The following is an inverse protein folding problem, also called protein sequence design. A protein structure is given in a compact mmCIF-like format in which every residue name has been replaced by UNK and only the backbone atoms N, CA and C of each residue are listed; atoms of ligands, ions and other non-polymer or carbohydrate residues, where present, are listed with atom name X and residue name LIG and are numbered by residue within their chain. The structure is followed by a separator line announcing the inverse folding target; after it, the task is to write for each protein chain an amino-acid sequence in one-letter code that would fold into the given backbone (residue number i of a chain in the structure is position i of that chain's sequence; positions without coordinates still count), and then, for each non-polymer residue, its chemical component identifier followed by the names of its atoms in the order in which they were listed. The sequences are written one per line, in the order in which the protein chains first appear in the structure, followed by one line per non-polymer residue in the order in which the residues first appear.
data_IF_502858692934
#
_entry.id   IF_502858692934
#
_cell.length_a   1.000
_cell.length_b   1.000
_cell.length_c   1.000
_cell.angle_alpha   90.00
_cell.angle_beta   90.00
_cell.angle_gamma   90.00
#
_symmetry.space_group_name_H-M   'P 1'
#
loop_
_entity.id
_entity.type
_entity.pdbx_description
1 polymer ?
#
# COMPACT_ATOMS: atom_id res chain seq x y z
N UNK A 1 -2.38 19.23 -7.68
CA UNK A 1 -2.59 17.98 -7.19
C UNK A 1 -1.22 16.56 -7.83
N UNK A 2 -0.68 16.51 -8.97
CA UNK A 2 0.49 16.39 -9.49
C UNK A 2 1.84 16.74 -8.71
N UNK A 3 1.67 17.98 -7.83
CA UNK A 3 2.98 17.96 -7.91
C UNK A 3 3.07 17.98 -6.32
N UNK A 4 2.50 17.34 -5.09
CA UNK A 4 2.65 16.59 -3.95
C UNK A 4 3.14 15.21 -3.98
N UNK A 5 3.40 14.77 -4.71
CA UNK A 5 4.02 13.28 -4.75
C UNK A 5 5.86 13.61 -4.90
N UNK A 6 6.09 14.49 -5.40
CA UNK A 6 7.57 14.65 -5.49
C UNK A 6 8.25 14.91 -4.78
N UNK A 7 7.73 15.70 -3.08
CA UNK A 7 8.23 15.11 -1.94
C UNK A 7 8.44 14.19 -1.02
N UNK A 8 7.76 12.97 -2.03
CA UNK A 8 7.72 11.60 -1.19
C UNK A 8 8.78 10.63 -2.44
N UNK A 9 9.79 11.51 -3.37
CA UNK A 9 10.32 10.40 -4.46
C UNK A 9 11.28 10.35 -3.90
N UNK A 10 12.20 10.36 -2.61
CA UNK A 10 13.45 9.97 -2.34
C UNK A 10 13.42 9.29 -1.20
N UNK A 11 14.21 7.90 -1.45
CA UNK A 11 13.93 6.80 -0.70
C UNK A 11 12.50 5.59 -0.90
N UNK A 12 13.57 4.77 -0.28
CA UNK A 12 12.27 3.26 -0.38
C UNK A 12 11.53 3.38 1.09
N UNK A 13 10.13 4.10 0.33
CA UNK A 13 9.09 4.48 0.99
C UNK A 13 7.96 3.21 1.28
N UNK A 14 7.19 3.22 2.27
CA UNK A 14 6.15 2.45 3.07
C UNK A 14 5.22 3.19 2.90
N UNK A 15 3.92 3.33 2.01
CA UNK A 15 2.74 4.46 1.78
C UNK A 15 1.50 3.06 1.96
N UNK A 16 0.67 3.68 2.97
CA UNK A 16 -0.93 2.65 2.77
C UNK A 16 -2.11 3.54 2.35
N UNK A 17 -2.35 3.45 1.58
CA UNK A 17 -3.91 4.17 1.26
C UNK A 17 -5.07 3.34 1.90
N UNK A 18 -5.35 4.41 2.58
CA UNK A 18 -6.67 3.72 3.55
C UNK A 18 -7.88 4.28 2.97
N UNK A 19 -8.60 3.93 2.79
CA UNK A 19 -10.26 4.22 2.14
C UNK A 19 -10.91 2.99 1.53
N UNK A 20 -12.62 3.43 1.90
CA UNK A 20 -13.31 2.09 1.52
C UNK A 20 -13.41 2.12 0.24
N UNK A 21 -14.65 1.07 -0.44
CA UNK A 21 -14.52 0.72 -1.94
C UNK A 21 -15.05 2.55 -2.55
N UNK A 22 -14.72 2.45 -3.59
CA UNK A 22 -15.30 4.08 -4.59
C UNK A 22 -14.84 5.20 -4.65
N UNK A 23 -13.13 5.30 -3.36
CA UNK A 23 -12.70 6.58 -3.10
C UNK A 23 -11.63 6.34 -4.31
N UNK A 24 -11.25 5.72 -5.02
CA UNK A 24 -10.49 5.98 -6.31
C UNK A 24 -8.50 5.82 -5.51
N UNK A 25 -8.78 4.58 -4.65
CA UNK A 25 -7.19 3.94 -4.06
C UNK A 25 -6.50 3.38 -5.11
N UNK A 26 -7.44 2.55 -6.49
CA UNK A 26 -6.51 1.85 -7.07
C UNK A 26 -6.58 3.13 -8.79
N UNK A 27 -6.98 3.74 -8.49
CA UNK A 27 -6.80 5.10 -9.39
C UNK A 27 -5.43 6.09 -9.16
N UNK A 28 -5.18 5.99 -7.56
CA UNK A 28 -4.20 6.26 -7.65
C UNK A 28 -2.80 5.74 -7.31
N UNK A 29 -3.33 4.63 -6.99
CA UNK A 29 -2.12 3.55 -7.61
C UNK A 29 -1.71 3.22 -9.16
N UNK A 30 -2.74 3.38 -9.78
CA UNK A 30 -2.04 3.22 -11.32
C UNK A 30 -1.58 4.05 -11.04
N UNK A 31 -1.96 6.09 -11.15
CA UNK A 31 -1.01 6.77 -11.27
C UNK A 31 0.07 6.64 -10.79
N UNK A 32 0.64 6.02 -9.17
CA UNK A 32 1.93 6.45 -8.91
C UNK A 32 2.71 4.66 -10.02
N UNK A 33 1.98 3.86 -10.48
CA UNK A 33 2.66 2.99 -11.17
C UNK A 33 3.07 3.72 -12.82
N UNK A 34 1.88 4.26 -13.21
CA UNK A 34 2.12 5.01 -14.47
C UNK A 34 3.42 5.99 -14.27
N UNK A 35 3.77 6.47 -13.64
CA UNK A 35 4.85 7.27 -13.02
C UNK A 35 6.20 6.98 -12.90
N UNK A 36 5.82 5.90 -12.42
CA UNK A 36 7.40 4.96 -11.85
C UNK A 36 8.23 4.70 -12.73
N UNK A 37 9.77 4.42 -12.98
CA UNK A 37 10.69 4.32 -14.01
C UNK A 37 10.94 2.84 -12.82
N UNK A 38 11.18 2.12 -14.43
CA UNK A 38 11.76 0.77 -13.52
C UNK A 38 10.70 -0.33 -13.14
N UNK A 39 11.43 -1.58 -12.60
CA UNK A 39 10.68 -2.83 -12.21
C UNK A 39 9.30 -2.27 -10.96
N UNK A 40 8.03 -2.85 -11.59
CA UNK A 40 7.19 -2.75 -10.65
C UNK A 40 6.20 -3.96 -10.90
N UNK A 41 5.89 -4.53 -9.52
CA UNK A 41 5.67 -5.49 -9.50
C UNK A 41 3.70 -5.12 -8.76
N UNK A 42 2.56 -5.46 -8.72
CA UNK A 42 1.75 -5.60 -8.78
C UNK A 42 1.00 -6.99 -8.36
N UNK A 43 0.34 -6.76 -7.01
CA UNK A 43 -0.60 -7.96 -6.54
C UNK A 43 -2.33 -7.66 -6.22
N UNK A 44 -2.87 -7.44 -7.76
CA UNK A 44 -4.16 -7.32 -7.71
C UNK A 44 -5.09 -7.39 -6.27
N UNK A 45 -5.65 -7.03 -5.92
CA UNK A 45 -6.96 -7.58 -4.91
C UNK A 45 -7.58 -9.03 -5.36
N UNK A 46 -7.73 -9.16 -6.99
CA UNK A 46 -8.27 -10.27 -7.08
C UNK A 46 -7.79 -10.69 -8.64
N UNK A 47 -8.22 -12.13 -8.87
CA UNK A 47 -8.31 -11.93 -11.07
C UNK A 47 -8.97 -11.48 -11.38
N UNK A 48 -9.83 -10.99 -11.00
CA UNK A 48 -10.93 -9.96 -11.74
C UNK A 48 -10.55 -8.70 -11.58
N UNK A 49 -9.63 -8.08 -11.19
CA UNK A 49 -9.18 -6.56 -10.98
C UNK A 49 -8.74 -5.86 -12.63
N UNK A 50 -9.86 -5.06 -12.74
CA UNK A 50 -9.68 -4.53 -14.15
C UNK A 50 -8.37 -3.15 -14.09
N UNK A 51 -8.13 -2.58 -12.93
CA UNK A 51 -7.58 -1.72 -13.25
C UNK A 51 -6.01 -1.78 -13.45
N UNK A 52 -5.54 -3.19 -13.82
CA UNK A 52 -4.38 -3.38 -13.86
C UNK A 52 -4.25 -4.69 -14.92
N UNK A 53 -5.63 -4.88 -15.19
CA UNK A 53 -5.74 -5.78 -16.46
C UNK A 53 -4.62 -6.47 -17.30
N UNK A 54 -4.10 -5.22 -17.87
CA UNK A 54 -3.17 -5.14 -18.84
C UNK A 54 -1.82 -5.03 -18.89
N UNK A 55 -1.20 -5.73 -17.74
CA UNK A 55 0.02 -5.96 -17.00
C UNK A 55 0.09 -7.44 -17.34
N UNK A 56 1.27 -8.24 -17.55
CA UNK A 56 1.64 -9.18 -17.62
C UNK A 56 1.24 -9.69 -16.58
N UNK A 57 0.75 -11.04 -16.35
CA UNK A 57 0.97 -12.11 -15.21
C UNK A 57 2.19 -12.66 -15.37
N UNK A 58 2.92 -12.74 -14.63
CA UNK A 58 4.51 -13.79 -14.00
C UNK A 58 4.12 -14.50 -12.80
N UNK A 59 5.26 -15.29 -13.23
CA UNK A 59 5.18 -16.59 -12.08
C UNK A 59 6.77 -15.96 -10.68
N UNK A 60 6.52 -17.05 -9.74
CA UNK A 60 7.46 -16.85 -8.54
C UNK A 60 8.70 -16.63 -9.31
N UNK A 61 9.60 -17.53 -9.97
CA UNK A 61 10.54 -17.42 -11.05
C UNK A 61 11.11 -16.67 -11.86
N UNK A 62 10.06 -15.95 -12.07
CA UNK A 62 10.30 -14.99 -12.79
C UNK A 62 10.23 -13.47 -12.56
N UNK A 63 9.71 -13.59 -11.22
CA UNK A 63 9.76 -12.10 -9.71
C UNK A 63 11.13 -11.67 -10.12
N UNK A 64 12.14 -12.13 -9.68
CA UNK A 64 13.70 -11.97 -9.78
C UNK A 64 14.36 -10.86 -11.45
N UNK A 65 13.58 -11.78 -12.36
CA UNK A 65 14.06 -11.27 -13.95
C UNK A 65 13.56 -10.46 -14.12
N UNK A 66 12.68 -10.62 -14.22
CA UNK A 66 11.43 -9.62 -15.16
C UNK A 66 11.39 -8.03 -15.16
N UNK A 67 11.34 -7.65 -16.27
CA UNK A 67 11.69 -6.13 -16.65
C UNK A 67 10.75 -5.73 -16.71
N UNK A 68 10.62 -4.12 -16.55
CA UNK A 68 9.28 -3.63 -16.71
C UNK A 68 8.28 -3.54 -15.74
N UNK A 69 6.84 -3.88 -16.32
CA UNK A 69 5.63 -3.62 -14.96
C UNK A 69 5.11 -5.18 -15.00
N UNK A 70 4.67 -5.92 -13.90
CA UNK A 70 3.87 -6.93 -14.05
C UNK A 70 3.17 -7.37 -12.92
N UNK A 71 2.74 -8.11 -12.89
CA UNK A 71 1.56 -8.25 -11.56
C UNK A 71 1.77 -10.07 -11.25
N UNK A 72 1.30 -9.89 -10.30
CA UNK A 72 1.70 -11.32 -9.04
C UNK A 72 0.16 -11.86 -8.78
N UNK A 73 -0.06 -12.78 -8.44
CA UNK A 73 -1.41 -13.20 -7.88
C UNK A 73 -0.93 -13.86 -6.14
N UNK A 74 -1.71 -13.18 -5.33
CA UNK A 74 -1.11 -13.61 -4.33
C UNK A 74 -2.77 -13.65 -3.39
N UNK A 75 -2.87 -14.89 -3.50
CA UNK A 75 -4.11 -15.96 -2.53
C UNK A 75 -4.64 -15.82 -1.16
N UNK A 76 -3.08 -15.87 -0.63
CA UNK A 76 -2.69 -16.60 0.88
C UNK A 76 -1.71 -16.07 1.06
N UNK A 77 -1.38 -15.71 2.27
CA UNK A 77 -0.25 -15.05 3.17
C UNK A 77 1.06 -16.37 3.11
N UNK A 78 0.99 -17.35 2.76
CA UNK A 78 2.18 -17.95 2.26
C UNK A 78 2.56 -17.84 0.75
N UNK A 79 2.22 -17.25 -0.31
CA UNK A 79 2.06 -16.54 -1.25
C UNK A 79 3.14 -15.32 -1.31
N UNK A 80 3.03 -14.48 -0.30
CA UNK A 80 3.10 -13.49 0.25
C UNK A 80 5.15 -13.64 0.69
N UNK A 81 4.72 -14.58 1.54
CA UNK A 81 5.97 -14.92 2.24
C UNK A 81 7.28 -15.62 1.34
N UNK A 82 6.35 -16.54 0.38
CA UNK A 82 7.99 -16.91 -1.17
C UNK A 82 7.88 -15.88 -1.71
N UNK A 83 7.29 -14.91 -2.15
CA UNK A 83 7.48 -13.61 -3.24
C UNK A 83 8.62 -13.23 -2.46
N UNK A 84 8.74 -12.41 -1.06
CA UNK A 84 9.37 -11.71 -0.09
C UNK A 84 10.98 -11.71 -0.33
N UNK A 85 11.65 -12.75 -0.70
CA UNK A 85 12.85 -13.39 -1.10
C UNK A 85 13.20 -12.76 -2.72
N UNK A 86 12.18 -12.59 -3.42
CA UNK A 86 12.75 -12.44 -5.04
C UNK A 86 12.37 -10.66 -5.20
N UNK A 87 11.78 -10.06 -3.39
CA UNK A 87 11.41 -8.66 -4.39
C UNK A 87 13.38 -7.73 -3.91
N UNK A 88 13.73 -6.76 -4.86
CA UNK A 88 14.69 -5.83 -4.79
C UNK A 88 14.71 -5.01 -5.75
N UNK A 89 15.08 -4.10 -6.01
CA UNK A 89 15.25 -2.56 -6.86
C UNK A 89 13.70 -2.21 -7.66
N UNK A 90 12.68 -2.17 -6.84
CA UNK A 90 11.54 -2.35 -7.65
C UNK A 90 10.17 -1.69 -6.96
N UNK A 91 9.02 -0.92 -7.55
CA UNK A 91 7.97 -0.57 -7.25
C UNK A 91 6.95 -1.75 -6.66
N UNK A 92 6.63 -2.27 -5.63
CA UNK A 92 5.90 -3.05 -4.88
C UNK A 92 4.30 -2.91 -4.59
N UNK A 93 3.28 -3.15 -5.48
CA UNK A 93 1.76 -2.39 -5.19
C UNK A 93 1.09 -3.22 -4.76
N UNK A 94 0.41 -3.12 -3.97
CA UNK A 94 -1.01 -4.11 -2.96
C UNK A 94 -2.21 -3.83 -3.50
N UNK A 95 -3.19 -3.74 -4.18
CA UNK A 95 -4.59 -3.18 -4.18
C UNK A 95 -5.75 -3.51 -3.41
N UNK A 96 -5.38 -4.78 -2.37
CA UNK A 96 -6.10 -4.91 -1.28
C UNK A 96 -4.93 -5.89 -0.04
N UNK A 97 -3.99 -5.73 0.27
CA UNK A 97 -3.16 -6.50 1.36
C UNK A 97 -3.96 -7.44 2.35
N UNK A 98 -5.01 -6.97 2.50
CA UNK A 98 -6.23 -8.29 3.34
C UNK A 98 -5.82 -9.25 2.79
N UNK A 99 -6.13 -10.03 1.89
CA UNK A 99 -6.64 -11.03 0.92
C UNK A 99 -5.17 -11.78 1.08
N UNK A 100 -3.99 -11.64 1.89
CA UNK A 100 -2.94 -11.92 1.89
C UNK A 100 -2.37 -11.76 3.65
N UNK A 101 -2.96 -11.36 3.86
CA UNK A 101 -2.29 -10.46 5.67
C UNK A 101 -3.19 -10.44 6.97
N UNK A 102 -4.62 -10.64 6.15
CA UNK A 102 -5.90 -10.55 7.26
C UNK A 102 -6.21 -10.75 8.18
N UNK A 103 -5.64 -9.64 9.66
CA UNK A 103 -5.10 -10.29 10.89
C UNK A 103 -4.50 -10.95 11.66
N UNK A 104 -3.55 -11.37 10.95
CA UNK A 104 -1.89 -11.83 11.37
C UNK A 104 -1.20 -10.82 11.26
N UNK A 105 -0.29 -11.05 12.70
CA UNK A 105 1.03 -10.52 12.54
C UNK A 105 1.47 -11.02 11.40
N UNK A 106 2.55 -10.01 10.66
CA UNK A 106 3.18 -10.45 9.66
C UNK A 106 4.35 -11.95 10.07
N UNK A 107 4.81 -12.19 8.82
CA UNK A 107 5.84 -13.66 9.26
C UNK A 107 7.30 -12.72 9.87
N UNK A 108 8.04 -13.48 10.46
CA UNK A 108 9.22 -12.99 10.57
C UNK A 108 9.88 -13.13 9.22
N UNK A 109 9.53 -13.13 7.94
CA UNK A 109 10.28 -13.29 6.95
C UNK A 109 9.60 -11.46 6.62
N UNK A 110 8.42 -11.71 6.34
CA UNK A 110 7.46 -10.28 6.50
C UNK A 110 8.39 -9.25 6.88
N UNK A 111 8.14 -9.22 8.01
CA UNK A 111 8.72 -8.39 9.04
C UNK A 111 10.36 -8.11 8.94
N UNK A 112 11.65 -8.81 8.04
CA UNK A 112 12.80 -8.60 7.80
C UNK A 112 12.53 -7.84 6.85
N UNK A 113 11.79 -8.27 5.97
CA UNK A 113 11.50 -7.30 4.36
C UNK A 113 11.22 -6.06 4.73
N UNK A 114 10.06 -5.20 5.35
CA UNK A 114 9.87 -4.29 6.17
C UNK A 114 11.33 -3.23 6.32
N UNK A 115 12.28 -4.40 7.42
CA UNK A 115 12.80 -3.49 7.68
C UNK A 115 13.60 -3.63 6.85
N UNK A 116 14.27 -4.31 5.99
CA UNK A 116 15.69 -4.06 4.93
C UNK A 116 15.00 -3.37 3.87
N UNK A 117 14.27 -3.17 3.56
CA UNK A 117 12.95 -2.61 2.41
C UNK A 117 13.97 -1.64 1.59
N UNK A 118 14.50 -0.85 2.67
CA UNK A 118 15.60 0.38 2.28
C UNK A 118 16.98 0.11 1.80
N UNK A 119 17.31 -1.22 2.03
CA UNK A 119 19.02 -1.69 1.23
C UNK A 119 18.38 -2.40 0.52
N UNK A 120 17.34 -3.38 0.26
CA UNK A 120 17.13 -3.65 -1.03
C UNK A 120 16.45 -2.54 -2.11
N UNK A 121 16.25 -1.48 -1.75
CA UNK A 121 15.88 -1.00 -2.56
C UNK A 121 14.42 -0.81 -3.23
N UNK A 122 12.99 -1.00 -2.00
CA UNK A 122 12.09 -1.81 -2.12
C UNK A 122 10.79 -0.23 -1.85
N UNK A 123 10.38 0.38 -2.52
CA UNK A 123 9.25 1.08 -2.69
C UNK A 123 7.90 0.50 -2.36
N UNK A 124 7.03 0.73 -1.59
CA UNK A 124 5.90 -0.38 -1.06
C UNK A 124 4.48 0.74 -0.91
N UNK A 125 4.08 0.30 -1.69
CA UNK A 125 2.40 1.01 -1.79
C UNK A 125 1.07 -0.19 -1.46
N UNK A 126 0.29 -0.09 -0.24
CA UNK A 126 -0.62 -0.97 0.17
C UNK A 126 -2.11 -0.01 0.14
N UNK A 127 -3.11 -0.83 -0.30
CA UNK A 127 -4.81 -0.59 0.30
C UNK A 127 -5.21 -1.30 0.84
N UNK A 128 -5.96 -0.50 1.58
CA UNK A 128 -6.58 -1.79 2.80
C UNK A 128 -8.11 -0.25 2.56
N UNK A 129 -9.13 -0.96 3.50
CA UNK A 129 -10.45 0.06 3.35
C UNK A 129 -10.58 0.62 4.60
N UNK A 130 -9.40 0.76 5.54
CA UNK A 130 -9.61 1.58 6.96
C UNK A 130 -8.02 1.01 7.69
N UNK A 131 -7.89 1.72 8.87
CA UNK A 131 -6.70 1.15 10.06
C UNK A 131 -7.11 -0.03 10.14
N UNK A 132 -7.86 -1.07 10.97
CA UNK A 132 -8.56 -1.98 11.59
C UNK A 132 -8.03 -3.06 10.65
N UNK A 133 -8.13 -3.06 9.26
CA UNK A 133 -7.77 -4.07 8.65
C UNK A 133 -6.33 -3.88 8.08
N UNK A 134 -5.37 -2.85 8.70
CA UNK A 134 -3.82 -2.83 8.82
C UNK A 134 -3.55 -3.98 10.14
N UNK A 135 -2.52 -4.82 10.33
CA UNK A 135 -2.12 -5.62 11.46
C UNK A 135 -1.11 -4.47 12.05
N UNK A 136 -1.28 -4.14 13.11
CA UNK A 136 -1.00 -3.25 14.21
C UNK A 136 0.51 -3.11 14.27
N UNK A 137 1.14 -4.15 14.06
CA UNK A 137 2.81 -4.58 13.88
C UNK A 137 3.30 -3.29 12.61
N UNK A 138 2.53 -3.40 11.61
CA UNK A 138 2.86 -2.69 10.16
C UNK A 138 2.85 -1.11 10.13
N UNK A 139 2.18 -0.34 11.01
CA UNK A 139 1.75 0.91 11.94
C UNK A 139 3.32 1.59 12.13
N UNK A 140 4.54 0.70 12.62
CA UNK A 140 5.61 1.23 12.82
C UNK A 140 6.81 1.20 11.56
N UNK A 141 6.58 0.90 10.65
CA UNK A 141 7.03 0.89 9.30
C UNK A 141 6.72 1.73 8.22
N UNK A 142 5.56 2.18 8.65
CA UNK A 142 4.78 2.80 7.61
C UNK A 142 5.43 4.33 7.34
N UNK A 143 5.73 5.16 6.38
CA UNK A 143 5.78 6.47 6.57
C UNK A 143 5.09 7.36 6.22
N UNK A 144 4.02 7.33 5.19
CA UNK A 144 2.67 7.78 5.03
C UNK A 144 1.57 7.33 4.41
N UNK A 145 1.07 7.83 5.10
CA UNK A 145 -1.29 7.24 4.59
C UNK A 145 -1.50 8.28 3.46
N UNK A 146 -1.89 7.77 3.05
CA UNK A 146 -3.19 8.32 1.86
C UNK A 146 -4.44 8.24 2.32
N UNK A 147 -4.80 9.02 3.17
CA UNK A 147 -6.34 8.95 3.75
C UNK A 147 -7.38 9.30 3.00
N UNK A 148 -8.12 8.41 2.79
CA UNK A 148 -8.94 8.94 1.46
C UNK A 148 -10.38 8.65 2.53
N UNK A 149 -11.98 8.67 2.18
CA UNK A 149 -13.19 8.42 3.03
C UNK A 149 -13.32 7.18 3.75
N UNK A 150 -13.00 7.00 4.81
CA UNK A 150 -13.41 5.73 5.86
C UNK A 150 -14.47 6.57 7.27
N UNK A 151 -15.44 4.93 7.21
CA UNK A 151 -15.59 4.83 8.64
C UNK A 151 -15.12 4.24 9.72
N UNK A 152 -14.55 3.46 9.19
CA UNK A 152 -13.46 2.57 9.86
C UNK A 152 -12.35 3.59 11.31
N UNK A 153 -12.68 2.57 12.47
CA UNK A 153 -12.29 3.62 13.64
C UNK A 153 -10.76 3.52 14.01
N UNK A 154 -9.76 4.52 13.76
CA UNK A 154 -8.80 4.73 14.36
C UNK A 154 -7.70 4.08 15.71
N UNK A 155 -9.08 3.52 16.57
CA UNK A 155 -8.98 3.02 18.03
C UNK A 155 -7.53 1.82 17.79
N UNK A 156 -7.72 1.05 17.00
CA UNK A 156 -7.24 -0.28 16.79
C UNK A 156 -5.55 0.51 16.76
N UNK A 157 -4.60 -0.19 17.03
CA UNK A 157 -3.29 0.53 16.59
C UNK A 157 -3.16 2.04 17.15
N UNK A 158 -3.47 2.67 17.78
CA UNK A 158 -3.11 4.08 18.46
C UNK A 158 -1.83 4.50 18.93
N UNK A 159 -1.73 3.32 19.80
CA UNK A 159 -0.12 3.16 20.36
C UNK A 159 0.91 3.12 19.54
N UNK A 160 0.71 3.02 18.65
CA UNK A 160 1.80 2.86 17.31
C UNK A 160 1.93 3.87 15.77
N UNK A 161 0.23 4.80 16.22
CA UNK A 161 0.54 5.67 15.06
C UNK A 161 1.11 7.21 15.83
N UNK A 162 1.17 8.27 15.29
CA UNK A 162 2.53 9.16 15.73
C UNK A 162 0.60 9.73 15.69
N UNK A 163 0.66 10.43 17.00
CA UNK A 163 -0.69 11.70 17.04
C UNK A 163 -1.67 11.00 16.79
N UNK A 164 -2.49 9.95 17.23
CA UNK A 164 -3.63 10.02 16.80
C UNK A 164 -4.84 10.54 16.75
N UNK A 165 -4.88 11.62 17.91
CA UNK A 165 -5.63 12.48 17.98
C UNK A 165 -5.57 13.65 16.49
N UNK A 166 -4.89 13.87 16.19
CA UNK A 166 -4.45 14.89 14.43
C UNK A 166 -5.06 13.63 13.48
N UNK A 167 -4.61 12.20 13.52
CA UNK A 167 -5.27 11.49 12.47
C UNK A 167 -6.67 11.79 12.83
N UNK A 168 -7.45 11.50 13.91
CA UNK A 168 -8.45 11.53 13.78
C UNK A 168 -9.75 12.75 13.00
N UNK A 169 -8.61 13.90 13.19
CA UNK A 169 -9.34 15.15 12.69
C UNK A 169 -9.44 15.32 11.44
N UNK A 170 -8.31 14.60 10.81
CA UNK A 170 -8.02 14.80 9.56
C UNK A 170 -9.07 13.88 9.00
N UNK A 171 -9.10 12.55 9.31
CA UNK A 171 -10.38 11.70 9.29
C UNK A 171 -11.48 12.13 9.03
N UNK A 172 -12.19 12.83 10.07
CA UNK A 172 -13.20 13.89 9.99
C UNK A 172 -13.48 14.49 8.96
N UNK A 173 -11.96 15.57 8.45
CA UNK A 173 -11.91 16.31 7.42
C UNK A 173 -12.10 15.69 6.28
N UNK A 174 -11.28 14.81 5.82
CA UNK A 174 -11.07 14.13 4.61
C UNK A 174 -12.87 13.60 4.31
N UNK A 175 -13.60 13.41 5.58
CA UNK A 175 -14.66 12.33 5.58
C UNK A 175 -15.83 13.84 5.24
N UNK A 176 -15.44 14.85 5.52
CA UNK A 176 -16.50 15.41 5.29
C UNK A 176 -16.56 16.26 3.21
N UNK A 177 -15.13 16.46 3.78
CA UNK A 177 -14.62 16.55 1.59
C UNK A 177 -15.74 15.85 0.48
N UNK A 178 -15.28 14.57 1.43
CA UNK A 178 -15.69 13.43 0.13
C UNK A 178 -16.97 13.74 0.53
N UNK A 179 -17.81 14.09 0.79
CA UNK A 179 -19.25 14.14 0.46
C UNK A 179 -19.81 14.86 -0.63
N UNK A 180 -18.37 16.26 -1.10
CA UNK A 180 -18.54 16.66 -2.11
C UNK A 180 -17.93 16.03 -3.28
N UNK A 181 -17.03 15.25 -2.73
CA UNK A 181 -15.55 14.91 -3.76
C UNK A 181 -14.99 13.78 -3.44
N UNK A 182 -15.68 12.60 -3.99
CA UNK A 182 -15.64 11.14 -3.23
C UNK A 182 -14.35 10.69 -3.46
N UNK A 183 -13.42 11.45 -4.18
CA UNK A 183 -12.09 10.81 -4.38
C UNK A 183 -10.85 12.06 -3.79
N UNK A 184 -11.66 12.64 -2.86
CA UNK A 184 -10.68 13.30 -1.97
C UNK A 184 -10.10 13.07 -1.09
N UNK A 185 -8.62 12.91 -0.73
CA UNK A 185 -7.60 12.61 0.11
C UNK A 185 -6.89 13.17 0.65
N UNK A 186 -6.03 12.98 2.04
CA UNK A 186 -5.24 13.54 2.11
C UNK A 186 -4.05 13.01 2.18
N UNK A 187 -2.59 13.46 2.38
CA UNK A 187 -1.12 12.72 2.55
C UNK A 187 -0.64 13.22 3.92
N UNK A 188 -0.47 12.10 4.79
CA UNK A 188 -0.18 12.03 6.07
C UNK A 188 0.64 11.69 6.26
N UNK A 189 2.16 12.53 6.85
CA UNK A 189 3.17 12.09 7.57
C UNK A 189 3.45 11.02 8.30
N UNK A 190 3.66 9.44 8.84
CA UNK A 190 3.82 9.12 10.00
C UNK A 190 5.17 9.35 10.96
N UNK A 191 5.29 10.37 10.97
CA UNK A 191 6.25 10.88 11.26
C UNK A 191 6.74 11.91 12.52
#
# INVERSE_FOLDING_TARGET
MADNLKDFAKGSLFSVLLGTNGTGKSTVLRKILDAHQGRALVIPANQHEKTFSDLPLITLDQVATFEGKAKYMCYKREDFDELVPHLSNMLLISDDFRNWLSGYSPTDRVRKFFIDRRHINVDIYFAAHGFSQVPVEIFTWIDVFFLFRTRDSIKRGKDRLMNPEALIKIQEEVNREARNNPFHYEIIKNQ
#
